data_IF_234577363360
#
_entry.id   IF_234577363360
#
_cell.length_a   1.000
_cell.length_b   1.000
_cell.length_c   1.000
_cell.angle_alpha   90.00
_cell.angle_beta   90.00
_cell.angle_gamma   90.00
#
_symmetry.space_group_name_H-M   'P 1'
#
loop_
_entity.id
_entity.type
_entity.pdbx_description
1 polymer ?
#
# COMPACT_ATOMS: atom_id res chain seq x y z
N UNK A 1 29.67 19.31 -35.29
CA UNK A 1 29.03 19.96 -34.17
C UNK A 1 28.84 18.50 -32.88
N UNK A 2 29.46 18.23 -32.10
CA UNK A 2 29.38 17.28 -30.93
C UNK A 2 27.45 17.07 -30.62
N UNK A 3 26.92 15.92 -30.65
CA UNK A 3 25.92 15.77 -30.17
C UNK A 3 25.74 16.15 -28.95
N UNK A 4 24.90 17.70 -28.79
CA UNK A 4 24.44 18.21 -27.62
C UNK A 4 24.01 17.12 -26.27
N UNK A 5 23.77 16.17 -27.27
CA UNK A 5 22.72 15.26 -26.12
C UNK A 5 24.04 14.07 -25.47
N UNK A 6 24.90 13.81 -26.00
CA UNK A 6 26.03 13.47 -25.60
C UNK A 6 26.66 14.22 -24.25
N UNK A 7 26.85 15.08 -24.01
CA UNK A 7 27.06 16.37 -23.06
C UNK A 7 26.37 16.01 -21.90
N UNK A 8 25.67 15.78 -22.09
CA UNK A 8 24.67 15.62 -20.93
C UNK A 8 24.58 14.25 -20.35
N UNK A 9 25.42 13.13 -20.99
CA UNK A 9 25.96 12.04 -20.40
C UNK A 9 26.54 11.79 -19.01
N UNK A 10 26.04 11.51 -17.96
CA UNK A 10 26.58 11.32 -16.35
C UNK A 10 28.07 10.44 -16.82
N UNK A 11 29.30 10.33 -16.49
CA UNK A 11 30.09 8.95 -16.89
C UNK A 11 30.03 8.57 -15.19
N UNK A 12 29.79 6.73 -15.27
CA UNK A 12 29.61 5.80 -14.94
C UNK A 12 30.49 6.03 -13.94
N UNK A 13 32.04 6.88 -13.83
CA UNK A 13 33.04 7.14 -12.99
C UNK A 13 32.53 8.31 -12.02
N UNK A 14 31.34 9.07 -12.23
CA UNK A 14 31.41 10.32 -11.67
C UNK A 14 29.97 9.83 -10.59
N UNK A 15 29.14 8.91 -11.38
CA UNK A 15 27.89 8.29 -10.21
C UNK A 15 28.79 6.92 -9.15
N UNK A 16 30.12 6.76 -9.48
CA UNK A 16 30.78 5.98 -9.03
C UNK A 16 31.46 6.70 -7.69
N UNK A 17 32.10 8.06 -7.96
CA UNK A 17 32.31 8.49 -6.96
C UNK A 17 31.37 8.75 -5.82
N UNK A 18 30.22 9.64 -6.34
CA UNK A 18 29.24 9.77 -5.52
C UNK A 18 28.52 8.54 -4.31
N UNK A 19 28.48 7.76 -4.85
CA UNK A 19 28.13 6.18 -4.36
C UNK A 19 29.15 6.06 -3.02
N UNK A 20 30.52 6.36 -3.42
CA UNK A 20 31.15 5.76 -2.84
C UNK A 20 31.90 7.14 -1.69
N UNK A 21 31.21 8.08 -2.11
CA UNK A 21 31.18 9.11 -1.15
C UNK A 21 30.13 8.96 0.26
N UNK A 22 28.71 8.58 -0.29
CA UNK A 22 27.33 8.49 0.58
C UNK A 22 27.76 6.91 1.06
N UNK A 23 28.04 6.18 0.91
CA UNK A 23 28.02 5.03 0.96
C UNK A 23 29.90 4.76 2.00
N UNK A 24 30.71 5.61 2.25
CA UNK A 24 31.55 5.55 2.95
C UNK A 24 30.92 5.29 4.37
N UNK A 25 31.22 4.13 5.14
CA UNK A 25 30.97 3.96 6.48
C UNK A 25 31.04 5.17 7.77
N UNK A 26 32.90 5.59 7.12
CA UNK A 26 33.20 6.48 7.76
C UNK A 26 33.26 8.17 7.70
N UNK A 27 32.23 8.29 6.63
CA UNK A 27 31.31 9.24 6.41
C UNK A 27 30.97 9.84 7.52
N UNK A 28 31.66 10.89 8.52
CA UNK A 28 30.65 11.55 9.44
C UNK A 28 29.51 12.29 9.17
N UNK A 29 29.69 13.12 8.01
CA UNK A 29 28.62 13.82 7.78
C UNK A 29 26.75 12.84 7.36
N UNK A 30 27.11 12.21 6.33
CA UNK A 30 26.24 11.13 6.21
C UNK A 30 25.84 10.63 7.77
N UNK A 31 26.09 9.96 8.19
CA UNK A 31 26.39 9.04 9.42
C UNK A 31 25.51 10.13 10.58
N UNK A 32 25.75 11.46 10.53
CA UNK A 32 24.94 12.20 11.40
C UNK A 32 23.61 12.59 10.65
N UNK A 33 23.38 12.73 9.39
CA UNK A 33 22.74 12.86 8.77
C UNK A 33 21.14 11.82 8.94
N UNK A 34 21.48 10.41 8.93
CA UNK A 34 21.13 9.57 9.00
C UNK A 34 20.49 9.39 10.20
N UNK A 35 21.26 9.66 11.35
CA UNK A 35 20.98 10.05 12.84
C UNK A 35 19.55 10.88 13.05
N UNK A 36 19.70 12.06 12.24
CA UNK A 36 18.64 13.01 12.28
C UNK A 36 17.66 12.34 11.52
N UNK A 37 17.36 11.39 10.68
CA UNK A 37 16.28 11.28 9.93
C UNK A 37 16.08 9.88 10.98
N UNK A 38 16.58 9.27 11.30
CA UNK A 38 16.17 7.89 12.43
C UNK A 38 15.20 8.81 13.68
N UNK A 39 15.91 9.60 13.82
CA UNK A 39 15.44 10.77 15.46
C UNK A 39 13.91 11.25 14.94
N UNK A 40 13.40 11.58 14.01
CA UNK A 40 12.10 11.96 13.24
C UNK A 40 11.20 10.67 12.93
N UNK A 41 11.90 10.07 12.90
CA UNK A 41 11.30 8.47 12.27
C UNK A 41 11.19 8.39 11.20
N UNK A 42 12.25 8.08 10.38
CA UNK A 42 13.11 7.16 9.07
C UNK A 42 12.04 6.39 8.49
N UNK A 43 12.52 6.14 7.30
CA UNK A 43 11.80 5.12 6.51
C UNK A 43 11.36 3.87 6.68
N UNK A 44 11.82 3.30 7.49
CA UNK A 44 11.55 1.96 8.38
C UNK A 44 10.41 2.09 9.16
N UNK A 45 10.51 3.20 9.98
CA UNK A 45 9.06 3.64 11.23
C UNK A 45 8.31 4.26 10.20
N UNK A 46 8.43 4.98 9.31
CA UNK A 46 6.95 5.38 8.23
C UNK A 46 6.71 4.32 7.71
N UNK A 47 7.27 3.04 7.12
CA UNK A 47 6.93 2.18 6.48
C UNK A 47 5.74 0.92 7.35
N UNK A 48 6.79 1.02 8.79
CA UNK A 48 5.94 0.39 10.22
C UNK A 48 4.79 0.93 10.08
N UNK A 49 4.69 1.78 10.39
CA UNK A 49 3.52 3.05 10.65
C UNK A 49 2.32 2.57 9.67
N UNK A 50 2.58 3.06 8.44
CA UNK A 50 1.83 2.84 7.66
C UNK A 50 1.08 0.94 7.19
N UNK A 51 2.38 0.34 7.42
CA UNK A 51 1.47 -1.16 7.65
C UNK A 51 0.69 -1.44 9.23
N UNK A 52 0.58 -0.70 9.74
CA UNK A 52 -0.17 -0.70 11.32
C UNK A 52 -1.44 0.02 11.02
N UNK A 53 -0.82 1.04 10.17
CA UNK A 53 -2.13 1.97 9.90
C UNK A 53 -3.47 1.12 9.18
N UNK A 54 -3.08 0.23 7.64
CA UNK A 54 -3.64 -0.35 7.13
C UNK A 54 -4.20 -1.85 7.55
N UNK A 55 -4.43 -2.28 8.63
CA UNK A 55 -4.72 -3.26 9.56
C UNK A 55 -6.06 -2.70 9.72
N UNK A 56 -7.20 -3.73 9.96
CA UNK A 56 -8.82 -3.32 9.87
C UNK A 56 -8.59 -2.97 11.15
N UNK A 57 -8.57 -3.27 12.26
CA UNK A 57 -8.62 -3.04 13.49
C UNK A 57 -8.43 -1.79 13.78
N UNK A 58 -7.23 -1.40 13.35
CA UNK A 58 -6.59 0.41 13.44
C UNK A 58 -7.69 0.83 12.59
N UNK A 59 -7.76 0.86 11.64
CA UNK A 59 -9.00 1.47 10.26
C UNK A 59 -10.30 1.92 11.23
N UNK A 60 -10.84 0.41 11.75
CA UNK A 60 -11.96 0.98 12.51
C UNK A 60 -12.05 1.57 13.86
N UNK A 61 -10.95 1.50 14.42
CA UNK A 61 -10.95 2.19 15.50
C UNK A 61 -10.65 3.69 15.43
N UNK A 62 -10.08 4.26 13.93
CA UNK A 62 -10.33 5.92 13.55
C UNK A 62 -11.65 5.63 13.22
N UNK A 63 -12.07 5.19 12.28
CA UNK A 63 -13.75 5.28 11.90
C UNK A 63 -14.76 5.96 13.17
N UNK A 64 -14.65 5.05 14.37
CA UNK A 64 -14.86 5.22 16.15
C UNK A 64 -14.68 6.70 16.10
N UNK A 65 -13.06 6.74 16.37
CA UNK A 65 -12.93 8.25 16.89
C UNK A 65 -13.40 9.24 16.21
N UNK A 66 -13.69 8.95 14.47
CA UNK A 66 -14.22 10.12 13.94
C UNK A 66 -15.48 10.35 14.07
N UNK A 67 -16.28 9.32 15.05
CA UNK A 67 -17.68 9.23 14.34
C UNK A 67 -18.57 9.05 13.82
N UNK A 68 -17.66 7.81 12.83
CA UNK A 68 -17.84 7.87 11.35
C UNK A 68 -19.54 6.91 11.08
N UNK A 69 -20.03 7.89 10.61
CA UNK A 69 -21.63 7.07 9.93
C UNK A 69 -21.82 5.94 10.22
N UNK A 70 -20.59 5.45 9.39
CA UNK A 70 -20.84 3.87 8.35
C UNK A 70 -20.29 2.84 9.62
N UNK A 71 -19.67 3.18 10.49
CA UNK A 71 -19.17 2.19 11.90
C UNK A 71 -20.35 0.92 12.38
N UNK A 72 -21.49 2.02 12.54
CA UNK A 72 -22.66 0.91 13.00
C UNK A 72 -22.85 -0.25 12.09
N UNK A 73 -22.73 -0.08 10.50
CA UNK A 73 -23.30 -0.77 9.17
C UNK A 73 -21.97 -1.86 9.38
N UNK A 74 -20.52 -1.41 9.06
CA UNK A 74 -19.62 -2.45 9.48
C UNK A 74 -19.15 -3.60 10.27
N UNK A 75 -19.84 -2.98 11.83
CA UNK A 75 -19.98 -3.83 12.98
C UNK A 75 -20.84 -5.04 12.30
N UNK A 76 -21.75 -4.44 11.62
CA UNK A 76 -23.17 -5.86 11.94
C UNK A 76 -22.35 -6.58 10.36
N UNK A 77 -21.65 -6.01 9.59
CA UNK A 77 -21.30 -6.64 8.77
C UNK A 77 -20.40 -8.04 9.28
N UNK A 78 -20.14 -7.32 9.92
CA UNK A 78 -18.74 -8.11 10.81
C UNK A 78 -19.20 -8.95 11.68
N UNK A 79 -20.30 -9.10 12.15
CA UNK A 79 -21.04 -10.13 12.74
C UNK A 79 -21.81 -11.12 11.75
N UNK A 80 -22.21 -10.75 10.65
CA UNK A 80 -22.98 -11.65 10.00
C UNK A 80 -21.64 -12.31 9.39
N UNK A 81 -20.53 -11.62 9.10
CA UNK A 81 -19.29 -12.95 8.71
C UNK A 81 -19.04 -13.66 9.54
N UNK A 82 -19.17 -13.32 11.22
CA UNK A 82 -18.45 -14.34 11.98
C UNK A 82 -19.73 -15.15 12.40
N UNK A 83 -21.08 -15.25 11.78
CA UNK A 83 -22.19 -16.11 12.09
C UNK A 83 -21.82 -16.98 10.59
N UNK A 84 -21.30 -17.00 9.58
CA UNK A 84 -20.98 -17.70 8.51
C UNK A 84 -22.31 -16.94 7.29
N UNK A 85 -22.94 -15.75 7.51
CA UNK A 85 -24.45 -15.51 7.30
C UNK A 85 -23.94 -15.28 5.76
N UNK A 86 -23.12 -15.19 4.74
CA UNK A 86 -22.65 -14.72 3.47
C UNK A 86 -22.66 -15.87 2.91
N UNK A 87 -23.23 -16.05 1.13
CA UNK A 87 -23.27 -16.81 0.53
C UNK A 87 -21.85 -16.74 -0.45
N UNK A 88 -21.23 -17.77 -0.86
CA UNK A 88 -20.21 -17.70 -1.61
C UNK A 88 -20.71 -16.99 -3.09
N UNK A 89 -20.09 -15.93 -3.70
CA UNK A 89 -20.47 -15.34 -5.04
C UNK A 89 -20.67 -16.27 -6.65
N UNK A 90 -20.31 -17.32 -6.44
CA UNK A 90 -20.92 -18.22 -7.14
C UNK A 90 -22.30 -18.58 -7.10
N UNK A 91 -22.80 -18.70 -5.68
CA UNK A 91 -23.67 -19.32 -5.49
C UNK A 91 -25.02 -18.39 -5.40
N UNK A 92 -24.54 -16.92 -5.40
CA UNK A 92 -25.52 -15.65 -5.64
C UNK A 92 -25.44 -15.88 -6.97
N UNK A 93 -24.51 -16.06 -8.02
CA UNK A 93 -24.78 -15.62 -8.93
C UNK A 93 -25.80 -17.20 -9.80
N UNK A 94 -25.37 -17.91 -9.85
CA UNK A 94 -26.31 -19.10 -9.67
C UNK A 94 -27.71 -19.10 -9.38
N UNK A 95 -28.21 -18.62 -8.41
CA UNK A 95 -29.41 -17.84 -7.59
C UNK A 95 -29.89 -17.24 -8.05
N UNK A 96 -29.69 -16.24 -8.72
CA UNK A 96 -30.60 -15.29 -9.79
C UNK A 96 -30.21 -15.67 -11.21
N UNK A 97 -29.10 -15.97 -11.57
CA UNK A 97 -29.21 -16.44 -13.41
C UNK A 97 -29.29 -17.29 -13.54
N UNK A 98 -29.61 -18.47 -12.72
CA UNK A 98 -29.77 -19.91 -12.54
C UNK A 98 -28.54 -20.64 -14.19
N UNK A 99 -28.66 -21.21 -14.64
CA UNK A 99 -28.14 -21.94 -15.78
C UNK A 99 -26.89 -21.18 -16.26
N UNK A 100 -27.54 -19.82 -16.79
CA UNK A 100 -27.16 -18.70 -17.22
C UNK A 100 -26.11 -18.31 -17.00
N UNK A 101 -25.99 -18.49 -15.20
CA UNK A 101 -24.36 -17.89 -14.76
C UNK A 101 -23.17 -18.83 -15.07
N UNK A 102 -23.24 -19.54 -15.54
CA UNK A 102 -21.64 -20.37 -15.79
C UNK A 102 -21.40 -20.11 -17.57
N UNK A 103 -22.75 -19.54 -18.29
CA UNK A 103 -21.81 -18.89 -19.56
C UNK A 103 -21.84 -17.51 -19.67
N UNK A 104 -22.03 -16.79 -18.38
CA UNK A 104 -21.36 -15.47 -18.44
C UNK A 104 -19.99 -15.03 -17.96
N UNK A 105 -19.65 -14.21 -18.88
CA UNK A 105 -18.49 -13.37 -18.16
C UNK A 105 -18.60 -12.23 -17.18
N UNK A 106 -18.22 -12.50 -15.85
CA UNK A 106 -17.91 -11.36 -15.28
C UNK A 106 -16.84 -10.40 -15.37
N UNK A 107 -17.33 -9.18 -15.29
CA UNK A 107 -15.52 -8.66 -15.11
C UNK A 107 -15.61 -8.70 -13.48
N UNK A 108 -14.36 -9.06 -12.98
CA UNK A 108 -13.89 -9.25 -11.86
C UNK A 108 -12.98 -8.45 -11.39
N UNK A 109 -12.37 -7.28 -12.84
CA UNK A 109 -11.37 -6.64 -12.60
C UNK A 109 -11.36 -5.03 -11.57
N UNK A 110 -12.87 -5.30 -11.73
CA UNK A 110 -13.41 -3.55 -10.80
C UNK A 110 -14.43 -4.33 -10.00
N UNK A 111 -14.87 -3.25 -8.56
CA UNK A 111 -15.42 -4.16 -7.58
C UNK A 111 -16.97 -3.73 -7.91
N UNK A 112 -17.00 -2.68 -9.42
CA UNK A 112 -18.73 -2.14 -9.33
C UNK A 112 -18.60 -3.08 -10.73
N UNK A 113 -19.68 -3.76 -11.21
CA UNK A 113 -19.99 -4.36 -12.85
C UNK A 113 -21.52 -3.59 -12.80
#
# INVERSE_FOLDING_TARGET
MTDLRERLRISEERLKEINDFILDPNNELINKLLEIVEKYGGPEEINRKAHEARKLENLLARMKQENSPYLADLEWLTEQRDADAFVKISDYRKKILGDGAESMTFNEENAVT
#
